data_IF_643629947594
#
_entry.id   IF_643629947594
#
_cell.length_a   1.000
_cell.length_b   1.000
_cell.length_c   1.000
_cell.angle_alpha   90.00
_cell.angle_beta   90.00
_cell.angle_gamma   90.00
#
_symmetry.space_group_name_H-M   'P 1'
#
loop_
_entity.id
_entity.type
_entity.pdbx_description
1 polymer ?
#
# COMPACT_ATOMS: atom_id res chain seq x y z
N UNK A 1 11.29 -13.57 9.12
CA UNK A 1 11.60 -13.59 10.54
C UNK A 1 11.00 -12.53 11.13
N UNK A 2 9.49 -11.52 10.07
CA UNK A 2 8.93 -10.67 11.40
C UNK A 2 7.66 -11.38 11.68
N UNK A 3 6.90 -11.54 10.54
CA UNK A 3 5.39 -13.17 10.92
C UNK A 3 6.05 -13.97 11.47
N UNK A 4 7.17 -14.38 11.91
CA UNK A 4 7.11 -16.21 12.28
C UNK A 4 6.76 -16.14 13.93
N UNK A 5 6.38 -15.08 14.67
CA UNK A 5 5.92 -15.76 15.63
C UNK A 5 4.40 -14.74 16.07
N UNK A 6 3.60 -14.78 14.91
CA UNK A 6 2.32 -14.27 14.50
C UNK A 6 1.19 -15.14 14.38
N UNK A 7 0.07 -15.42 14.61
CA UNK A 7 -0.79 -16.40 14.25
C UNK A 7 -2.30 -15.51 14.59
N UNK A 8 -2.24 -15.95 13.26
CA UNK A 8 -4.05 -15.01 13.12
C UNK A 8 -5.50 -16.43 14.05
N UNK A 9 -6.35 -15.46 15.00
CA UNK A 9 -7.33 -16.07 15.04
C UNK A 9 -8.21 -16.71 14.24
N UNK A 10 -9.03 -17.67 14.39
CA UNK A 10 -10.10 -17.98 13.36
C UNK A 10 -10.88 -16.74 12.59
N UNK A 11 -11.30 -16.29 13.69
CA UNK A 11 -12.75 -14.62 13.21
C UNK A 11 -11.76 -13.93 12.65
N UNK A 12 -10.14 -13.68 12.47
CA UNK A 12 -9.74 -12.59 11.36
C UNK A 12 -9.45 -13.70 10.09
N UNK A 13 -9.03 -14.24 9.78
CA UNK A 13 -8.95 -15.11 8.72
C UNK A 13 -10.09 -14.04 7.60
N UNK A 14 -9.24 -14.08 6.59
CA UNK A 14 -9.73 -12.86 4.94
C UNK A 14 -10.51 -11.64 5.41
N UNK A 15 -10.20 -11.30 6.72
CA UNK A 15 -10.71 -9.75 7.20
C UNK A 15 -9.61 -9.29 7.60
N UNK A 16 -8.59 -9.49 8.19
CA UNK A 16 -7.29 -8.75 8.66
C UNK A 16 -6.09 -9.62 7.77
N UNK A 17 -5.71 -7.99 7.37
CA UNK A 17 -4.10 -8.02 6.62
C UNK A 17 -3.19 -7.40 7.96
N UNK A 18 -2.56 -8.64 8.23
CA UNK A 18 -1.78 -7.99 9.41
C UNK A 18 -0.81 -7.17 9.17
N UNK A 19 0.01 -6.80 8.01
CA UNK A 19 0.64 -6.18 7.57
C UNK A 19 0.10 -5.09 6.52
N UNK A 20 -1.12 -4.83 7.06
CA UNK A 20 -1.46 -3.47 5.66
C UNK A 20 -0.87 -2.38 5.70
N UNK A 21 -0.09 -2.28 7.38
CA UNK A 21 0.68 -0.80 7.18
C UNK A 21 1.68 -0.65 5.95
N UNK A 22 2.28 -1.76 5.43
CA UNK A 22 3.06 -1.72 4.49
C UNK A 22 2.55 -1.27 3.42
N UNK A 23 1.26 -1.11 2.74
CA UNK A 23 0.29 -0.67 2.00
C UNK A 23 0.14 0.27 1.97
N UNK A 24 -0.25 0.99 3.07
CA UNK A 24 -0.53 2.53 3.54
C UNK A 24 1.05 3.03 3.07
N UNK A 25 2.33 2.76 3.55
CA UNK A 25 3.54 3.28 3.62
C UNK A 25 4.09 3.37 2.03
N UNK A 26 3.86 2.30 1.42
CA UNK A 26 3.99 2.12 -0.56
C UNK A 26 3.16 3.42 -0.97
N UNK A 27 2.08 3.27 -0.72
CA UNK A 27 0.83 4.62 -1.62
C UNK A 27 1.39 6.10 -0.75
N UNK A 28 1.81 6.35 0.41
CA UNK A 28 2.46 7.12 1.03
C UNK A 28 3.49 7.85 0.31
N UNK A 29 4.70 7.01 0.35
CA UNK A 29 5.70 7.20 -0.26
C UNK A 29 5.75 7.69 -1.43
N UNK A 30 4.74 6.39 -2.86
CA UNK A 30 5.00 6.79 -4.75
C UNK A 30 3.80 8.11 -4.47
N UNK A 31 3.31 8.46 -3.52
CA UNK A 31 2.62 9.96 -3.54
C UNK A 31 3.50 11.25 -3.50
N UNK A 32 4.26 10.96 -2.75
CA UNK A 32 5.35 12.17 -2.38
C UNK A 32 5.92 12.39 -3.36
N UNK A 33 6.21 11.40 -4.16
CA UNK A 33 6.49 11.33 -6.23
C UNK A 33 5.86 11.53 -7.39
N UNK A 34 4.58 12.28 -6.66
CA UNK A 34 3.68 12.55 -8.26
C UNK A 34 2.94 10.95 -8.29
N UNK A 35 2.93 9.85 -7.69
CA UNK A 35 2.46 8.51 -8.39
C UNK A 35 1.23 8.06 -7.27
N UNK A 36 0.02 8.61 -8.16
CA UNK A 36 -0.88 7.91 -7.34
C UNK A 36 -1.14 6.51 -7.74
N UNK A 37 -1.33 5.42 -6.63
CA UNK A 37 -0.93 3.92 -6.76
C UNK A 37 -2.17 3.10 -5.79
N UNK A 38 -2.81 2.41 -6.12
CA UNK A 38 -3.25 1.58 -5.58
C UNK A 38 -1.74 0.63 -4.92
N UNK A 39 -2.05 -0.04 -3.50
CA UNK A 39 -1.52 -1.26 -2.90
C UNK A 39 -2.31 -2.14 -1.91
N UNK A 40 -2.11 -3.07 -2.49
CA UNK A 40 -3.32 -4.17 -1.50
C UNK A 40 -2.79 -5.17 -1.43
N UNK A 41 -2.84 -6.41 -0.57
CA UNK A 41 -2.52 -7.99 -0.21
C UNK A 41 -3.08 -8.57 -1.27
N UNK A 42 -2.55 -9.46 -1.88
CA UNK A 42 -2.87 -10.58 -2.58
C UNK A 42 -3.24 -11.72 -1.92
N UNK A 43 -1.73 -12.24 -1.44
CA UNK A 43 -1.82 -13.17 -0.79
C UNK A 43 -1.07 -12.86 0.22
N UNK A 44 -1.34 -13.74 1.86
CA UNK A 44 -0.25 -13.75 2.73
C UNK A 44 -0.18 -14.81 3.49
N UNK A 45 0.74 -15.15 3.84
CA UNK A 45 1.28 -16.40 4.73
C UNK A 45 0.56 -16.35 5.92
N UNK A 46 0.00 -15.70 6.50
CA UNK A 46 -0.74 -15.43 7.47
C UNK A 46 -2.37 -16.35 7.53
N UNK A 47 -2.61 -16.01 6.09
CA UNK A 47 -4.07 -16.21 5.72
C UNK A 47 -3.49 -17.61 5.39
N UNK A 48 -2.68 -18.41 5.21
CA UNK A 48 -2.24 -19.56 4.67
C UNK A 48 -2.03 -19.46 3.37
N UNK A 49 -1.73 -18.65 2.25
CA UNK A 49 -1.01 -18.74 1.29
C UNK A 49 0.46 -19.43 1.65
N UNK A 50 1.03 -19.43 0.30
CA UNK A 50 2.45 -20.19 0.17
C UNK A 50 3.30 -18.72 0.31
N UNK A 51 3.17 -17.63 0.26
CA UNK A 51 4.30 -16.50 -0.30
C UNK A 51 2.96 -15.09 0.30
N UNK A 52 3.53 -14.06 0.79
CA UNK A 52 3.26 -12.84 0.81
C UNK A 52 3.27 -12.04 -0.17
N UNK A 53 2.13 -11.38 -0.93
CA UNK A 53 2.03 -10.81 -2.04
C UNK A 53 1.41 -9.38 -1.63
N UNK A 54 2.04 -8.52 -2.39
CA UNK A 54 1.24 -7.02 -2.53
C UNK A 54 1.06 -6.64 -3.74
N UNK A 55 -0.37 -6.84 -4.35
CA UNK A 55 0.01 -6.09 -5.74
C UNK A 55 0.08 -4.50 -5.71
N UNK A 56 0.54 -3.88 -6.58
CA UNK A 56 1.06 -2.19 -6.96
C UNK A 56 0.36 -2.56 -8.04
N UNK A 57 -0.90 -1.48 -8.43
CA UNK A 57 -0.63 -0.76 -9.17
C UNK A 57 -0.78 1.02 -9.39
N UNK A 58 -0.78 1.19 -10.56
CA UNK A 58 -0.19 2.82 -10.69
C UNK A 58 -1.50 3.20 -11.38
N UNK A 59 -2.41 4.20 -10.91
CA UNK A 59 -3.76 4.66 -11.07
C UNK A 59 -3.21 5.66 -12.14
N UNK A 60 -1.96 6.28 -12.19
CA UNK A 60 -1.85 7.55 -12.87
C UNK A 60 -1.04 8.53 -12.24
N UNK A 61 -0.11 9.83 -13.04
CA UNK A 61 0.70 10.66 -12.24
C UNK A 61 -0.63 11.63 -11.67
N UNK A 62 -0.11 12.34 -10.61
CA UNK A 62 -0.27 13.48 -10.09
C UNK A 62 -0.29 14.85 -10.30
N UNK A 63 -0.87 15.31 -11.17
CA UNK A 63 -0.60 16.74 -11.63
C UNK A 63 -0.50 17.99 -11.02
N UNK A 64 0.72 18.91 -10.46
CA UNK A 64 0.70 19.33 -9.81
C UNK A 64 0.35 20.76 -10.58
N UNK A 65 -0.57 21.26 -9.93
CA UNK A 65 -1.27 22.80 -10.01
C UNK A 65 -0.09 23.20 -9.65
N UNK A 66 0.81 24.12 -10.55
CA UNK A 66 1.31 25.12 -9.93
C UNK A 66 0.73 26.15 -10.09
N UNK A 67 0.25 26.17 -8.77
CA UNK A 67 -0.52 27.66 -8.88
C UNK A 67 0.26 28.82 -9.50
N UNK A 68 -0.89 29.68 -10.21
CA UNK A 68 -0.80 30.77 -10.95
C UNK A 68 0.06 32.02 -10.28
N UNK A 69 1.34 31.46 -9.00
CA UNK A 69 2.02 32.41 -8.23
C UNK A 69 2.98 33.06 -9.01
N UNK A 70 3.82 32.62 -10.42
CA UNK A 70 4.75 33.25 -11.65
C UNK A 70 3.83 33.89 -12.59
N UNK A 71 3.02 34.82 -12.43
CA UNK A 71 2.73 36.10 -12.63
C UNK A 71 3.54 37.39 -12.85
N UNK A 72 4.94 37.38 -12.70
CA UNK A 72 6.05 38.24 -12.53
C UNK A 72 5.22 39.41 -13.20
N UNK A 73 5.22 40.96 -12.77
CA UNK A 73 4.31 42.03 -13.42
C UNK A 73 4.83 41.86 -14.70
#
# INVERSE_FOLDING_TARGET
MWIEFVELPPSAYGELWYSNILCGVLRGALEMVQMRVEARFHKDVLQGDDVTEIRLELKGMIEEAMGDEYKEE
#
